data_IF_706770244247
#
_entry.id   IF_706770244247
#
_cell.length_a   1.000
_cell.length_b   1.000
_cell.length_c   1.000
_cell.angle_alpha   90.00
_cell.angle_beta   90.00
_cell.angle_gamma   90.00
#
_symmetry.space_group_name_H-M   'P 1'
#
loop_
_entity.id
_entity.type
_entity.pdbx_description
1 polymer ?
#
# COMPACT_ATOMS: atom_id res chain seq x y z
N UNK A 1 3.00 -17.26 -15.03
CA UNK A 1 3.56 -16.01 -14.45
C UNK A 1 2.82 -15.71 -12.94
N UNK A 2 3.46 -15.12 -12.45
CA UNK A 2 3.09 -14.84 -11.14
C UNK A 2 3.69 -13.00 -10.65
N UNK A 3 2.84 -12.14 -10.96
CA UNK A 3 2.96 -11.26 -10.97
C UNK A 3 1.82 -10.36 -9.88
N UNK A 4 2.44 -10.28 -9.20
CA UNK A 4 1.51 -10.02 -8.13
C UNK A 4 2.32 -9.19 -6.82
N UNK A 5 2.09 -7.26 -8.06
CA UNK A 5 2.89 -6.32 -7.32
C UNK A 5 1.88 -5.76 -6.25
N UNK A 6 2.54 -5.45 -5.41
CA UNK A 6 2.03 -4.66 -4.05
C UNK A 6 3.48 -2.83 -4.06
N UNK A 7 2.69 -2.12 -3.67
CA UNK A 7 2.93 -1.05 -3.21
C UNK A 7 2.88 -0.87 -1.82
N UNK A 8 3.46 0.00 -1.34
CA UNK A 8 4.00 0.32 0.02
C UNK A 8 4.84 0.85 0.66
N UNK A 9 4.51 2.12 1.57
CA UNK A 9 5.10 2.98 2.29
C UNK A 9 5.95 2.16 3.86
N UNK A 10 7.07 2.03 4.08
CA UNK A 10 7.31 1.69 5.60
C UNK A 10 8.19 2.65 6.53
N UNK A 11 8.15 2.69 7.24
CA UNK A 11 8.65 3.85 8.05
C UNK A 11 9.54 3.28 9.63
N UNK A 12 11.13 3.53 9.23
CA UNK A 12 11.87 3.44 10.18
C UNK A 12 11.98 4.47 11.24
N UNK A 13 12.65 3.95 12.11
CA UNK A 13 13.17 5.25 13.66
C UNK A 13 14.04 6.59 12.59
N UNK A 14 14.53 6.16 11.11
CA UNK A 14 15.76 6.76 10.75
C UNK A 14 15.11 7.03 8.95
N UNK A 15 14.69 6.41 8.44
CA UNK A 15 14.09 6.66 7.49
C UNK A 15 12.44 6.18 6.68
N UNK A 16 11.89 6.94 5.98
CA UNK A 16 11.17 6.78 5.23
C UNK A 16 11.35 5.92 3.92
N UNK A 17 10.73 4.77 3.86
CA UNK A 17 11.01 3.43 2.72
C UNK A 17 9.82 3.50 1.81
N UNK A 18 9.72 3.37 0.36
CA UNK A 18 8.77 2.93 -0.50
C UNK A 18 8.98 1.97 -1.19
N UNK A 19 8.30 1.00 -0.71
CA UNK A 19 8.86 -0.67 -1.19
C UNK A 19 7.76 -0.97 -2.28
N UNK A 20 8.01 -1.34 -3.48
CA UNK A 20 7.49 -2.55 -4.57
C UNK A 20 7.70 -3.37 -4.52
N UNK A 21 7.54 -4.79 -3.99
CA UNK A 21 7.14 -6.03 -3.68
C UNK A 21 6.33 -7.05 -4.81
N UNK A 22 6.76 -7.97 -5.56
CA UNK A 22 6.36 -9.09 -5.95
C UNK A 22 5.88 -10.16 -4.82
N UNK A 23 4.67 -9.79 -4.15
CA UNK A 23 3.82 -10.62 -3.59
C UNK A 23 3.48 -11.62 -4.00
N UNK A 24 3.60 -12.00 -4.89
CA UNK A 24 3.07 -13.67 -5.86
C UNK A 24 4.03 -15.03 -5.34
N UNK A 25 5.00 -14.63 -4.90
CA UNK A 25 5.53 -15.30 -3.98
C UNK A 25 5.43 -16.42 -2.33
N UNK A 26 4.19 -15.15 -2.02
CA UNK A 26 4.15 -15.41 -0.41
C UNK A 26 3.76 -16.68 0.20
N UNK A 27 3.02 -17.57 -1.02
CA UNK A 27 2.28 -18.62 -1.14
C UNK A 27 3.45 -19.69 -0.92
N UNK A 28 4.73 -19.13 -1.52
CA UNK A 28 5.37 -20.41 -2.60
C UNK A 28 6.83 -20.39 -2.35
N UNK A 29 7.07 -18.76 -1.81
CA UNK A 29 8.98 -18.90 -1.15
C UNK A 29 9.20 -19.93 -0.08
N UNK A 30 10.08 -20.93 0.01
CA UNK A 30 11.39 -20.30 -0.41
C UNK A 30 11.24 -21.18 -1.88
N UNK A 31 11.44 -20.70 -3.07
CA UNK A 31 11.58 -21.64 -4.36
C UNK A 31 13.16 -22.34 -4.23
N UNK A 32 12.99 -23.91 -4.62
CA UNK A 32 14.03 -24.77 -4.87
C UNK A 32 15.06 -24.20 -5.77
N UNK A 33 16.15 -24.27 -5.21
CA UNK A 33 17.36 -23.82 -5.96
C UNK A 33 17.76 -21.85 -5.53
N UNK A 34 16.81 -21.42 -5.65
CA UNK A 34 16.75 -19.97 -5.10
C UNK A 34 17.39 -19.62 -3.84
N UNK A 35 18.86 -20.14 -3.33
CA UNK A 35 19.48 -19.60 -2.19
C UNK A 35 20.01 -18.36 -2.22
N UNK A 36 20.30 -17.74 -2.99
CA UNK A 36 21.21 -16.71 -2.52
C UNK A 36 19.97 -15.45 -2.65
N UNK A 37 20.24 -14.30 -2.10
CA UNK A 37 19.84 -13.02 -1.61
C UNK A 37 21.00 -12.00 -2.41
N UNK A 38 20.44 -11.02 -3.49
CA UNK A 38 21.22 -10.46 -4.64
C UNK A 38 20.48 -8.64 -4.61
N UNK A 39 21.64 -8.09 -3.96
CA UNK A 39 20.96 -6.45 -3.97
C UNK A 39 21.72 -5.79 -4.53
N UNK A 40 21.29 -4.94 -5.84
CA UNK A 40 22.03 -4.11 -6.27
C UNK A 40 21.83 -2.46 -5.68
N UNK A 41 22.47 -1.64 -5.23
CA UNK A 41 22.42 -0.66 -4.33
C UNK A 41 22.85 0.56 -5.18
N UNK A 42 22.16 1.53 -5.91
CA UNK A 42 22.39 2.94 -6.46
C UNK A 42 22.19 3.85 -5.41
N UNK A 43 23.21 5.21 -5.30
CA UNK A 43 23.62 6.06 -4.71
C UNK A 43 22.49 7.15 -5.64
N UNK A 44 22.08 7.88 -4.73
CA UNK A 44 20.41 9.16 -5.92
C UNK A 44 21.40 10.14 -5.80
N UNK A 45 22.61 10.73 -5.16
CA UNK A 45 22.64 11.89 -5.18
C UNK A 45 23.74 12.09 -6.22
N UNK A 46 24.38 11.07 -7.18
CA UNK A 46 24.96 11.90 -8.02
C UNK A 46 24.50 11.40 -9.34
N UNK A 47 23.35 10.73 -9.36
CA UNK A 47 22.22 10.53 -10.49
C UNK A 47 21.95 11.81 -9.90
N UNK A 48 21.35 12.14 -9.05
CA UNK A 48 20.16 13.60 -9.22
C UNK A 48 21.50 14.74 -10.01
N UNK A 49 22.34 15.11 -9.07
CA UNK A 49 23.64 15.97 -9.26
C UNK A 49 24.01 15.87 -11.48
N UNK A 50 23.82 14.69 -11.93
CA UNK A 50 23.88 14.78 -13.17
C UNK A 50 22.60 15.44 -14.30
N UNK A 51 21.65 15.28 -13.39
CA UNK A 51 20.40 15.49 -14.12
C UNK A 51 19.45 16.90 -13.71
N UNK A 52 19.55 17.47 -15.03
CA UNK A 52 18.73 18.78 -15.15
C UNK A 52 17.31 18.96 -14.44
N UNK A 53 16.60 18.04 -14.60
CA UNK A 53 15.12 18.12 -14.30
C UNK A 53 14.93 16.24 -13.55
N UNK A 54 13.80 16.52 -12.76
CA UNK A 54 13.24 15.30 -11.78
C UNK A 54 12.78 14.06 -13.36
N UNK A 55 12.15 14.90 -14.23
CA UNK A 55 12.17 13.84 -15.56
C UNK A 55 12.65 12.91 -15.91
N UNK A 56 13.93 13.67 -16.43
CA UNK A 56 15.62 12.91 -16.98
C UNK A 56 15.80 12.01 -15.84
N UNK A 57 16.35 12.42 -14.33
CA UNK A 57 16.42 11.65 -13.25
C UNK A 57 15.72 10.63 -13.27
N UNK A 58 13.74 10.37 -13.43
CA UNK A 58 13.43 9.24 -13.05
C UNK A 58 13.90 8.44 -14.30
N UNK A 59 13.42 9.06 -15.46
CA UNK A 59 14.00 8.59 -16.89
C UNK A 59 15.12 7.37 -17.11
N UNK A 60 15.87 8.03 -15.81
CA UNK A 60 17.57 7.30 -16.36
C UNK A 60 17.62 5.87 -15.35
N UNK A 61 16.93 6.39 -14.39
CA UNK A 61 16.46 5.04 -13.50
C UNK A 61 15.83 4.33 -14.01
N UNK A 62 14.81 4.46 -14.24
CA UNK A 62 13.84 3.22 -15.53
C UNK A 62 14.65 2.81 -16.24
N UNK A 63 15.53 3.44 -16.88
CA UNK A 63 16.21 2.55 -17.83
C UNK A 63 17.24 1.85 -17.45
N UNK A 64 17.73 2.39 -16.22
CA UNK A 64 18.52 1.24 -15.06
C UNK A 64 17.89 -0.39 -14.86
N UNK A 65 16.54 0.15 -13.99
CA UNK A 65 15.74 -0.95 -14.22
C UNK A 65 15.45 -2.21 -15.16
N UNK A 66 15.09 -1.19 -16.51
CA UNK A 66 14.71 -1.88 -17.61
C UNK A 66 15.84 -2.52 -17.67
N UNK A 67 17.19 -2.29 -18.33
CA UNK A 67 18.55 -3.04 -18.40
C UNK A 67 18.59 -4.11 -17.57
N UNK A 68 18.58 -4.25 -16.00
CA UNK A 68 19.15 -4.84 -15.00
C UNK A 68 17.77 -5.84 -15.14
N UNK A 69 15.98 -5.47 -15.27
CA UNK A 69 15.68 -6.88 -15.54
C UNK A 69 15.90 -7.90 -17.08
N UNK A 70 15.79 -7.38 -18.06
CA UNK A 70 16.64 -7.95 -19.12
C UNK A 70 17.77 -8.51 -19.19
N UNK A 71 18.94 -7.88 -18.83
CA UNK A 71 19.61 -8.80 -18.07
C UNK A 71 20.00 -10.02 -17.04
N UNK A 72 19.32 -9.76 -15.71
CA UNK A 72 19.05 -10.58 -14.77
C UNK A 72 18.21 -11.54 -14.75
N UNK A 73 16.99 -11.09 -15.97
CA UNK A 73 16.31 -12.27 -16.24
C UNK A 73 16.34 -13.22 -17.37
N UNK A 74 17.98 -13.06 -17.88
CA UNK A 74 18.16 -13.61 -19.06
C UNK A 74 18.08 -15.52 -18.36
N UNK A 75 18.60 -15.69 -19.37
CA UNK A 75 18.43 -18.32 -19.50
C UNK A 75 19.69 -18.09 -18.79
N UNK A 76 20.79 -17.07 -18.56
CA UNK A 76 21.97 -17.66 -17.88
C UNK A 76 22.21 -17.34 -16.63
N UNK A 77 21.07 -16.27 -16.41
CA UNK A 77 21.21 -16.32 -14.78
C UNK A 77 19.84 -16.13 -14.05
N UNK A 78 19.01 -16.42 -14.69
CA UNK A 78 17.54 -16.81 -14.24
C UNK A 78 17.14 -16.13 -12.85
N UNK A 79 17.48 -15.00 -12.68
CA UNK A 79 17.16 -14.06 -11.55
C UNK A 79 15.38 -13.50 -11.35
N UNK A 80 14.88 -14.34 -9.96
CA UNK A 80 13.95 -13.93 -10.01
C UNK A 80 14.01 -12.12 -9.15
N UNK A 81 13.70 -11.66 -9.84
CA UNK A 81 13.39 -9.89 -9.57
C UNK A 81 12.03 -10.02 -8.26
N UNK A 82 12.22 -9.57 -6.93
CA UNK A 82 11.32 -9.78 -5.99
C UNK A 82 11.05 -8.05 -5.62
N UNK A 83 11.67 -7.28 -6.44
CA UNK A 83 11.24 -5.89 -5.76
C UNK A 83 12.02 -4.96 -5.53
N UNK A 84 12.21 -3.75 -5.15
CA UNK A 84 12.98 -2.21 -4.86
C UNK A 84 12.37 -1.95 -3.41
N UNK A 85 13.68 -1.22 -2.96
CA UNK A 85 13.72 0.30 -1.84
C UNK A 85 14.01 1.17 -2.40
N UNK A 86 12.59 2.06 -2.64
CA UNK A 86 13.32 3.69 -2.25
C UNK A 86 13.56 4.32 -1.32
N UNK A 87 14.31 4.72 -1.33
CA UNK A 87 15.01 5.50 -0.13
C UNK A 87 15.29 7.36 -0.40
N UNK A 88 15.64 8.42 0.34
CA UNK A 88 15.84 9.46 -0.10
C UNK A 88 16.57 9.72 -0.73
N UNK A 89 17.87 8.52 -0.51
CA UNK A 89 19.29 8.79 -0.56
C UNK A 89 20.05 7.68 -1.82
N UNK A 90 19.30 6.48 -1.64
CA UNK A 90 19.51 5.08 -2.69
C UNK A 90 18.22 4.57 -2.86
N UNK A 91 18.69 3.54 -3.82
CA UNK A 91 17.43 2.80 -4.48
C UNK A 91 17.72 1.68 -4.63
N UNK A 92 17.51 0.46 -4.10
CA UNK A 92 17.86 -0.73 -3.95
C UNK A 92 17.24 -1.63 -4.57
N UNK A 93 17.95 -2.70 -5.45
CA UNK A 93 16.74 -4.04 -6.34
C UNK A 93 17.53 -4.85 -5.85
N UNK A 94 16.36 -5.49 -5.80
CA UNK A 94 16.34 -6.96 -4.35
C UNK A 94 16.21 -8.63 -5.56
N UNK A 95 16.95 -9.79 -5.96
CA UNK A 95 17.06 -10.46 -6.35
C UNK A 95 16.76 -11.75 -5.61
N UNK A 96 16.07 -13.12 -6.07
CA UNK A 96 17.15 -14.22 -5.65
C UNK A 96 17.41 -14.82 -7.02
N UNK A 97 18.63 -15.36 -6.71
CA UNK A 97 19.50 -16.20 -7.95
C UNK A 97 19.65 -17.72 -8.01
N UNK A 98 20.01 -18.73 -8.50
CA UNK A 98 20.30 -19.76 -8.34
C UNK A 98 22.15 -20.32 -8.37
N UNK A 99 22.05 -20.82 -7.61
CA UNK A 99 23.51 -21.65 -7.15
C UNK A 99 24.82 -20.20 -7.80
N UNK A 100 24.41 -18.79 -6.70
CA UNK A 100 25.89 -17.87 -6.89
C UNK A 100 25.67 -17.27 -7.88
N UNK A 101 24.96 -18.02 -8.97
CA UNK A 101 25.31 -16.61 -10.33
C UNK A 101 23.79 -15.88 -10.97
N UNK A 102 24.16 -14.91 -11.72
CA UNK A 102 25.46 -14.22 -11.96
C UNK A 102 26.59 -13.88 -10.61
N UNK A 103 27.74 -14.25 -11.20
CA UNK A 103 28.83 -13.90 -9.83
C UNK A 103 29.01 -12.48 -9.67
N UNK A 104 29.75 -12.28 -8.80
CA UNK A 104 29.86 -10.72 -8.09
C UNK A 104 30.75 -10.04 -9.24
N UNK A 105 32.05 -10.85 -9.63
CA UNK A 105 32.61 -9.93 -11.03
C UNK A 105 31.85 -9.78 -12.13
N UNK A 106 31.12 -10.39 -12.44
CA UNK A 106 30.11 -10.70 -13.96
C UNK A 106 29.13 -9.34 -13.84
N UNK A 107 28.68 -8.95 -12.37
CA UNK A 107 27.90 -7.96 -11.65
C UNK A 107 28.29 -7.08 -12.16
N UNK A 108 29.36 -6.79 -11.55
CA UNK A 108 30.14 -5.41 -11.55
C UNK A 108 30.74 -4.37 -12.71
N UNK A 109 31.14 -5.81 -13.07
CA UNK A 109 31.36 -5.54 -15.08
C UNK A 109 30.51 -5.41 -16.20
N UNK A 110 29.65 -5.61 -15.56
CA UNK A 110 28.15 -5.18 -16.52
C UNK A 110 27.68 -3.66 -16.07
N UNK A 111 27.94 -3.83 -14.73
CA UNK A 111 27.20 -2.11 -14.10
C UNK A 111 28.69 -1.74 -14.23
N UNK A 112 29.57 -1.41 -14.56
CA UNK A 112 30.92 -0.67 -14.89
C UNK A 112 30.53 -0.24 -16.41
N UNK A 113 30.29 -1.47 -17.58
CA UNK A 113 29.84 -1.19 -18.48
C UNK A 113 28.44 -0.32 -19.12
N UNK A 114 27.76 -0.65 -18.09
CA UNK A 114 26.22 0.20 -18.88
C UNK A 114 25.71 1.19 -17.31
N UNK A 115 26.35 1.59 -16.50
CA UNK A 115 26.17 2.61 -15.50
C UNK A 115 27.14 3.33 -15.30
N UNK A 116 27.20 5.14 -15.31
CA UNK A 116 28.12 5.73 -15.10
C UNK A 116 28.66 5.96 -13.23
N UNK A 117 27.28 5.61 -12.70
CA UNK A 117 27.56 6.25 -11.38
C UNK A 117 28.01 4.76 -10.28
N UNK A 118 28.67 4.76 -9.13
CA UNK A 118 28.98 3.56 -8.30
C UNK A 118 27.88 2.96 -7.78
N UNK A 119 27.71 2.21 -8.05
CA UNK A 119 26.66 0.91 -7.71
C UNK A 119 27.44 0.09 -6.62
N UNK A 120 26.51 -0.61 -5.77
CA UNK A 120 27.17 -1.26 -4.41
C UNK A 120 26.41 -2.85 -4.72
N UNK A 121 27.31 -3.88 -4.99
CA UNK A 121 26.30 -5.23 -4.74
C UNK A 121 26.94 -6.18 -3.53
N UNK A 122 25.37 -6.49 -2.90
CA UNK A 122 25.55 -7.21 -1.86
C UNK A 122 25.18 -8.41 -2.13
N UNK A 123 25.44 -9.63 -1.72
CA UNK A 123 24.66 -11.35 -2.07
C UNK A 123 25.18 -11.96 -0.72
N UNK A 124 24.22 -12.76 -0.45
CA UNK A 124 24.09 -13.69 1.04
C UNK A 124 23.12 -14.40 0.83
N UNK A 125 23.41 -15.44 1.46
CA UNK A 125 22.63 -17.15 1.33
C UNK A 125 21.30 -16.53 2.25
N UNK A 126 20.17 -16.90 1.43
CA UNK A 126 18.95 -16.71 1.92
C UNK A 126 18.17 -18.03 1.72
N UNK A 127 18.63 -19.10 1.98
CA UNK A 127 17.67 -20.15 1.69
C UNK A 127 16.15 -20.47 2.10
N UNK A 128 15.86 -19.73 3.38
CA UNK A 128 14.62 -19.42 3.53
C UNK A 128 13.48 -18.37 3.21
N UNK A 129 14.40 -17.60 2.42
CA UNK A 129 13.66 -16.54 1.57
C UNK A 129 13.13 -15.61 2.66
N UNK A 130 14.12 -15.36 4.06
CA UNK A 130 13.80 -14.87 5.35
C UNK A 130 13.73 -13.32 5.10
N UNK A 131 14.60 -12.77 3.81
CA UNK A 131 14.16 -11.12 3.52
C UNK A 131 13.40 -11.22 3.00
N UNK A 132 12.96 -11.59 1.99
CA UNK A 132 11.43 -11.71 1.14
C UNK A 132 10.34 -11.30 2.15
N UNK A 133 10.20 -12.64 3.21
CA UNK A 133 8.99 -12.67 4.06
C UNK A 133 9.16 -11.23 4.85
N UNK A 134 10.20 -10.52 5.47
CA UNK A 134 10.35 -9.60 6.03
C UNK A 134 9.99 -8.18 4.80
N UNK A 135 10.35 -8.01 3.93
CA UNK A 135 9.98 -7.48 2.85
C UNK A 135 8.38 -7.25 2.40
N UNK A 136 8.09 -8.26 2.69
CA UNK A 136 6.18 -8.01 2.63
C UNK A 136 5.76 -7.04 3.96
N UNK A 137 4.49 -6.29 3.54
CA UNK A 137 3.65 -5.72 4.02
C UNK A 137 3.96 -6.42 5.38
N UNK A 138 3.69 -5.83 6.63
CA UNK A 138 2.89 -6.43 7.89
C UNK A 138 1.46 -5.87 8.00
N UNK A 139 0.80 -6.37 9.14
CA UNK A 139 -0.97 -6.57 9.12
C UNK A 139 -1.00 -5.11 8.81
N UNK A 140 -0.05 -3.84 9.60
CA UNK A 140 -0.49 -2.50 9.76
C UNK A 140 -0.58 -1.69 8.50
N UNK A 141 0.45 -2.14 7.88
CA UNK A 141 0.95 -2.05 6.53
C UNK A 141 -0.32 -2.03 5.48
N UNK A 142 -0.43 -3.40 5.76
CA UNK A 142 -1.41 -3.79 5.09
C UNK A 142 -2.74 -2.80 4.96
N UNK A 143 -2.73 -2.77 6.20
CA UNK A 143 -4.05 -1.70 6.35
C UNK A 143 -4.00 -0.23 5.81
N UNK A 144 -2.73 -0.02 5.72
CA UNK A 144 -2.39 1.25 4.98
C UNK A 144 -2.29 1.53 3.54
N UNK A 145 -1.65 0.10 3.20
CA UNK A 145 -2.51 -0.16 1.65
C UNK A 145 -3.78 0.02 1.29
N UNK A 146 -4.42 -0.42 2.16
CA UNK A 146 -5.99 -0.72 2.11
C UNK A 146 -6.48 0.95 2.51
N UNK A 147 -6.25 1.84 3.23
CA UNK A 147 -6.36 3.16 3.55
C UNK A 147 -6.26 4.25 2.08
N UNK A 148 -5.40 3.87 1.56
CA UNK A 148 -4.72 4.93 0.38
C UNK A 148 -5.84 4.50 -0.81
N UNK A 149 -5.70 3.04 -1.14
CA UNK A 149 -6.60 2.80 -2.13
C UNK A 149 -8.23 3.16 -1.96
N UNK A 150 -8.87 3.10 -0.51
CA UNK A 150 -10.15 4.11 -0.30
C UNK A 150 -10.35 5.33 -0.29
N UNK A 151 -8.86 6.02 0.54
CA UNK A 151 -9.05 7.40 0.04
C UNK A 151 -8.96 8.13 -1.69
N UNK A 152 -8.22 6.97 -2.39
CA UNK A 152 -8.17 7.26 -3.81
C UNK A 152 -9.73 7.23 -4.49
N UNK A 153 -10.26 6.22 -4.17
CA UNK A 153 -11.04 6.24 -4.68
C UNK A 153 -12.46 6.91 -4.43
N UNK A 154 -12.43 7.55 -2.86
CA UNK A 154 -12.92 8.35 -2.11
C UNK A 154 -12.77 10.04 -3.22
N UNK A 155 -12.12 10.44 -3.53
CA UNK A 155 -11.43 11.33 -4.30
C UNK A 155 -11.70 11.29 -5.55
N UNK A 156 -11.89 10.30 -6.27
CA UNK A 156 -12.28 10.01 -7.74
C UNK A 156 -13.86 10.23 -7.75
N UNK A 157 -14.42 9.62 -6.46
CA UNK A 157 -15.84 10.29 -6.16
C UNK A 157 -16.44 11.48 -5.89
N UNK A 158 -15.41 12.31 -6.30
CA UNK A 158 -15.69 14.15 -5.90
C UNK A 158 -15.24 14.17 -4.45
N UNK A 159 -15.65 13.08 -3.47
CA UNK A 159 -15.46 13.69 -2.11
C UNK A 159 -14.14 14.56 -1.55
N UNK A 160 -14.43 15.47 -0.66
CA UNK A 160 -13.52 16.62 -0.23
C UNK A 160 -12.80 15.79 0.91
N UNK A 161 -11.99 15.19 0.47
CA UNK A 161 -11.50 14.16 2.18
C UNK A 161 -10.75 14.81 2.76
N UNK A 162 -10.77 16.30 2.91
CA UNK A 162 -10.29 17.70 3.76
C UNK A 162 -11.13 18.00 5.06
N UNK A 163 -12.90 17.69 4.84
CA UNK A 163 -14.58 18.32 5.10
C UNK A 163 -14.20 17.00 6.61
N UNK A 164 -14.64 17.58 7.37
CA UNK A 164 -14.44 16.96 8.84
C UNK A 164 -16.30 15.97 8.83
N UNK A 165 -16.22 15.07 9.13
CA UNK A 165 -17.44 14.27 9.22
C UNK A 165 -16.98 12.99 10.30
N UNK A 166 -18.21 12.39 10.82
CA UNK A 166 -18.28 11.15 11.28
C UNK A 166 -18.01 10.48 10.68
N UNK A 167 -16.59 9.56 11.01
CA UNK A 167 -15.43 8.59 10.89
C UNK A 167 -16.36 7.36 11.39
N UNK A 168 -16.69 6.24 11.25
CA UNK A 168 -16.94 5.18 12.30
C UNK A 168 -15.53 3.97 12.18
N UNK A 169 -15.23 3.48 12.95
CA UNK A 169 -14.31 2.49 13.22
C UNK A 169 -14.91 0.85 13.71
N UNK A 170 -14.43 0.16 13.02
CA UNK A 170 -14.99 -1.70 13.71
C UNK A 170 -13.77 -1.90 14.38
N UNK A 171 -13.87 -2.24 15.06
CA UNK A 171 -13.64 -3.35 16.41
C UNK A 171 -14.01 -4.66 16.44
N UNK A 172 -13.23 -6.01 16.64
CA UNK A 172 -13.47 -7.17 16.63
C UNK A 172 -12.85 -8.11 17.74
N UNK A 173 -13.61 -8.07 18.78
CA UNK A 173 -12.88 -8.89 20.08
C UNK A 173 -13.70 -10.51 20.11
N UNK A 174 -12.25 -11.20 20.89
CA UNK A 174 -12.69 -12.36 20.94
C UNK A 174 -13.60 -13.01 22.11
N UNK A 175 -13.69 -11.89 23.49
CA UNK A 175 -14.16 -11.90 24.63
C UNK A 175 -14.65 -10.32 24.79
N UNK A 176 -16.13 -10.81 25.24
CA UNK A 176 -16.67 -9.83 25.99
C UNK A 176 -16.31 -8.47 26.96
N UNK A 177 -15.12 -9.09 27.63
CA UNK A 177 -14.73 -8.78 28.96
C UNK A 177 -13.63 -7.34 28.41
N UNK A 178 -13.10 -8.04 27.45
CA UNK A 178 -11.62 -7.53 26.43
C UNK A 178 -12.48 -6.04 26.05
N UNK A 179 -14.03 -6.50 25.06
CA UNK A 179 -14.67 -4.78 24.46
C UNK A 179 -15.08 -4.01 25.93
N UNK A 180 -15.25 -4.63 26.58
CA UNK A 180 -15.49 -4.05 27.71
C UNK A 180 -14.48 -2.77 28.36
N UNK A 181 -13.63 -3.29 28.98
CA UNK A 181 -12.34 -3.15 29.75
C UNK A 181 -12.07 -1.79 28.70
N UNK A 182 -11.95 -2.18 27.28
CA UNK A 182 -10.99 -0.63 26.28
C UNK A 182 -11.92 0.17 26.15
N UNK A 183 -13.51 0.14 26.49
CA UNK A 183 -14.15 1.58 26.09
C UNK A 183 -13.95 2.65 27.22
N UNK A 184 -13.50 2.37 27.99
CA UNK A 184 -13.17 3.71 28.67
C UNK A 184 -11.73 4.63 28.23
N UNK A 185 -11.07 3.82 27.99
CA UNK A 185 -9.81 4.36 26.86
C UNK A 185 -9.82 4.73 25.45
N UNK A 186 -10.78 4.00 25.29
CA UNK A 186 -11.42 4.87 23.51
C UNK A 186 -12.65 6.37 23.79
N UNK A 187 -13.01 6.42 24.81
CA UNK A 187 -13.79 7.57 25.49
C UNK A 187 -12.62 8.67 25.52
N UNK A 188 -11.61 8.26 26.50
CA UNK A 188 -10.27 8.92 26.99
C UNK A 188 -9.91 9.96 25.95
N UNK A 189 -9.38 8.67 24.92
CA UNK A 189 -8.77 9.15 23.35
C UNK A 189 -10.01 10.48 22.51
N UNK A 190 -11.00 10.10 22.81
CA UNK A 190 -12.38 11.24 22.30
C UNK A 190 -12.98 10.24 21.16
N UNK A 191 -13.29 8.72 20.94
CA UNK A 191 -13.82 8.15 20.57
C UNK A 191 -15.60 8.17 21.10
N UNK A 192 -16.59 7.66 20.46
CA UNK A 192 -17.76 7.56 20.65
C UNK A 192 -18.03 6.02 20.53
N UNK A 193 -18.57 6.04 21.20
CA UNK A 193 -19.32 4.37 21.58
C UNK A 193 -21.10 4.29 21.01
N UNK A 194 -21.18 4.15 19.86
CA UNK A 194 -22.07 4.23 18.96
C UNK A 194 -22.90 2.81 18.95
N UNK A 195 -23.96 2.93 19.92
CA UNK A 195 -24.50 1.93 20.12
C UNK A 195 -25.78 1.23 19.49
N UNK A 196 -26.22 2.21 18.48
CA UNK A 196 -27.00 1.91 17.90
C UNK A 196 -26.64 0.92 16.32
N UNK A 197 -25.15 1.15 16.65
CA UNK A 197 -24.56 0.65 14.78
C UNK A 197 -24.14 -0.82 15.41
N UNK A 198 -24.69 -1.93 15.01
CA UNK A 198 -24.25 -3.01 15.18
C UNK A 198 -23.28 -3.38 14.04
N UNK A 199 -21.86 -3.75 14.53
CA UNK A 199 -20.68 -4.57 14.21
C UNK A 199 -21.21 -5.84 13.29
N UNK A 200 -20.55 -6.51 12.49
CA UNK A 200 -20.78 -7.66 12.43
C UNK A 200 -19.98 -8.83 13.49
N UNK A 201 -19.95 -9.89 13.62
CA UNK A 201 -19.42 -10.67 14.39
C UNK A 201 -18.50 -11.53 13.19
N UNK A 202 -17.38 -11.79 13.41
CA UNK A 202 -16.24 -12.43 13.08
C UNK A 202 -16.05 -13.64 13.09
N UNK A 203 -15.54 -15.35 12.35
CA UNK A 203 -15.04 -16.20 13.07
C UNK A 203 -13.80 -16.23 14.03
N UNK A 204 -14.15 -16.58 14.97
CA UNK A 204 -13.23 -16.21 16.78
C UNK A 204 -13.05 -14.64 16.82
N UNK A 205 -14.05 -14.20 16.76
CA UNK A 205 -14.38 -12.34 17.19
C UNK A 205 -15.79 -12.43 17.38
N UNK A 206 -16.54 -12.76 18.62
CA UNK A 206 -17.98 -13.07 18.12
C UNK A 206 -18.65 -10.84 18.80
N UNK A 207 -17.78 -10.42 19.29
CA UNK A 207 -18.22 -9.18 20.22
C UNK A 207 -17.11 -8.04 19.35
N UNK A 208 -18.20 -7.63 18.57
CA UNK A 208 -17.81 -6.13 18.01
C UNK A 208 -17.66 -5.70 19.00
N UNK A 209 -17.41 -4.19 18.19
CA UNK A 209 -17.45 -2.73 18.79
C UNK A 209 -17.71 -2.05 17.07
N UNK A 210 -18.33 -1.07 17.55
CA UNK A 210 -18.36 0.38 16.07
C UNK A 210 -17.77 1.74 17.29
N UNK A 211 -16.91 2.21 17.12
CA UNK A 211 -16.97 3.50 17.32
C UNK A 211 -16.71 4.89 16.65
N UNK A 212 -16.83 5.76 16.85
CA UNK A 212 -16.44 6.95 16.01
C UNK A 212 -15.92 7.90 16.22
N UNK A 213 -15.45 9.37 15.11
CA UNK A 213 -14.85 10.52 15.75
C UNK A 213 -15.41 11.63 14.83
N UNK A 214 -15.20 12.99 14.72
CA UNK A 214 -15.49 13.47 14.53
C UNK A 214 -14.13 14.30 13.89
N UNK A 215 -13.86 13.47 12.34
CA UNK A 215 -12.59 14.15 11.65
C UNK A 215 -12.64 14.22 10.25
N UNK A 216 -11.51 14.75 9.75
CA UNK A 216 -11.30 14.49 8.10
C UNK A 216 -10.68 12.64 7.96
N UNK A 217 -10.94 12.91 6.46
CA UNK A 217 -10.59 11.54 6.13
C UNK A 217 -9.36 11.46 4.86
N UNK A 218 -8.09 12.37 5.40
CA UNK A 218 -6.97 12.44 4.55
C UNK A 218 -6.19 11.23 5.22
N UNK A 219 -5.19 11.04 4.21
CA UNK A 219 -4.67 9.48 4.54
C UNK A 219 -3.38 9.50 5.70
N UNK A 220 -3.29 10.85 6.25
CA UNK A 220 -2.55 10.79 7.35
C UNK A 220 -3.54 10.68 8.29
N UNK A 221 -4.29 11.28 8.34
CA UNK A 221 -5.58 11.46 9.65
C UNK A 221 -5.63 9.65 10.22
N UNK A 222 -6.04 9.46 8.70
CA UNK A 222 -6.96 7.92 8.61
C UNK A 222 -5.88 6.96 9.30
N UNK A 223 -4.75 7.14 8.50
CA UNK A 223 -3.79 5.96 9.14
C UNK A 223 -2.90 6.39 10.37
N UNK A 224 -2.92 7.60 10.73
CA UNK A 224 -2.42 8.01 12.05
C UNK A 224 -3.77 7.00 13.08
N UNK A 225 -5.00 7.20 12.77
CA UNK A 225 -6.12 6.98 14.24
C UNK A 225 -5.96 5.17 13.52
N UNK A 226 -5.79 4.37 12.61
CA UNK A 226 -5.62 3.36 12.67
C UNK A 226 -4.25 2.64 13.12
N UNK A 227 -3.01 3.29 13.45
CA UNK A 227 -1.77 3.29 14.00
C UNK A 227 -2.20 2.88 15.61
N UNK A 228 -2.75 4.32 15.86
CA UNK A 228 -3.18 4.32 17.19
C UNK A 228 -4.34 3.14 17.86
N UNK A 229 -5.43 2.73 16.85
CA UNK A 229 -6.01 1.67 17.54
C UNK A 229 -5.55 0.59 16.99
N UNK A 230 -4.88 0.28 15.81
CA UNK A 230 -4.15 -1.36 16.22
C UNK A 230 -3.08 -1.62 17.04
N UNK A 231 -2.83 -0.31 17.58
CA UNK A 231 -1.20 -0.38 18.54
C UNK A 231 -1.94 -0.42 20.15
N UNK A 232 -3.32 0.01 20.47
CA UNK A 232 -4.12 -0.45 21.53
C UNK A 232 -4.85 -1.48 21.89
N UNK A 233 -4.78 -2.23 20.39
CA UNK A 233 -5.85 -3.70 20.60
C UNK A 233 -4.48 -4.72 20.64
N UNK A 234 -3.41 -4.52 20.41
CA UNK A 234 -2.24 -5.52 19.96
C UNK A 234 -1.87 -6.21 21.30
N UNK A 235 -2.12 -5.65 22.46
CA UNK A 235 -2.01 -6.36 23.93
C UNK A 235 -3.56 -6.77 24.39
N UNK A 236 -4.85 -6.41 23.94
CA UNK A 236 -5.96 -7.07 23.86
C UNK A 236 -6.72 -8.28 23.31
N UNK A 237 -7.29 -9.20 23.66
CA UNK A 237 -7.77 -10.05 22.33
C UNK A 237 -8.87 -9.52 21.27
N UNK A 238 -8.29 -8.26 20.99
CA UNK A 238 -9.16 -7.31 19.94
C UNK A 238 -8.28 -7.05 18.82
N UNK A 239 -8.82 -7.11 17.70
CA UNK A 239 -8.03 -6.49 16.38
C UNK A 239 -9.06 -5.20 15.89
N UNK A 240 -8.36 -4.38 14.67
CA UNK A 240 -8.99 -3.68 14.38
C UNK A 240 -9.43 -3.99 12.97
N UNK A 241 -10.49 -4.12 12.42
CA UNK A 241 -11.15 -4.60 11.57
C UNK A 241 -11.80 -3.86 10.06
N UNK A 242 -11.94 -2.09 10.17
CA UNK A 242 -11.36 -1.15 9.30
C UNK A 242 -12.29 0.10 9.53
N UNK A 243 -12.52 0.90 8.59
CA UNK A 243 -13.48 2.11 8.96
C UNK A 243 -14.11 2.51 7.44
N UNK A 244 -14.84 3.34 7.78
CA UNK A 244 -15.85 4.06 6.98
C UNK A 244 -16.23 5.52 7.22
N UNK A 245 -16.40 6.22 6.41
CA UNK A 245 -17.64 7.53 6.43
C UNK A 245 -18.16 7.53 4.94
N UNK A 246 -19.35 9.06 5.80
CA UNK A 246 -20.00 9.49 4.28
C UNK A 246 -19.10 10.21 3.71
N UNK A 247 -19.68 9.98 2.20
CA UNK A 247 -19.53 11.06 1.27
C UNK A 247 -19.55 12.19 1.56
N UNK A 248 -18.42 13.29 1.47
CA UNK A 248 -18.94 14.76 1.30
C UNK A 248 -18.38 15.23 -0.02
N UNK A 249 -19.07 15.45 -0.99
CA UNK A 249 -19.08 16.54 -2.05
C UNK A 249 -18.40 17.47 -2.47
N UNK A 250 -17.09 17.16 -2.93
CA UNK A 250 -16.92 18.67 -3.19
C UNK A 250 -17.50 19.82 -4.20
N UNK A 251 -17.41 20.67 -4.09
CA UNK A 251 -18.50 22.13 -4.78
C UNK A 251 -18.24 21.47 -5.88
N UNK A 252 -16.95 21.53 -6.59
CA UNK A 252 -17.24 20.75 -7.99
C UNK A 252 -17.98 19.68 -8.13
N UNK A 253 -18.02 18.78 -7.07
CA UNK A 253 -18.60 17.75 -7.29
C UNK A 253 -20.12 17.68 -7.15
N UNK A 254 -20.23 18.94 -6.44
CA UNK A 254 -21.94 19.27 -6.49
C UNK A 254 -22.57 18.91 -7.38
N UNK A 255 -21.83 20.41 -8.13
CA UNK A 255 -22.19 20.59 -9.60
C UNK A 255 -21.98 19.79 -10.66
N UNK A 256 -21.17 18.76 -10.62
CA UNK A 256 -21.70 17.63 -12.05
C UNK A 256 -22.44 17.06 -11.46
N UNK A 257 -22.84 16.51 -9.97
CA UNK A 257 -23.85 15.44 -9.56
C UNK A 257 -25.48 16.11 -10.17
N UNK A 258 -25.39 17.41 -9.64
CA UNK A 258 -26.69 18.26 -9.97
C UNK A 258 -26.61 18.32 -11.77
N UNK A 259 -25.53 18.64 -12.29
CA UNK A 259 -25.98 18.14 -13.81
C UNK A 259 -26.29 17.42 -14.20
N UNK A 260 -25.21 16.15 -14.18
CA UNK A 260 -26.10 14.65 -14.25
C UNK A 260 -27.49 14.13 -13.67
N UNK A 261 -27.96 14.46 -12.59
CA UNK A 261 -29.08 14.33 -12.43
C UNK A 261 -30.16 14.76 -13.60
N UNK A 262 -29.64 16.56 -13.68
CA UNK A 262 -30.59 16.77 -14.36
C UNK A 262 -31.02 16.02 -16.14
N UNK A 263 -29.43 15.21 -16.13
CA UNK A 263 -29.54 14.64 -17.72
C UNK A 263 -30.32 13.57 -17.74
N UNK A 264 -30.49 12.80 -16.36
CA UNK A 264 -31.10 11.34 -16.43
C UNK A 264 -32.39 12.03 -15.89
N UNK A 265 -32.89 12.99 -15.11
CA UNK A 265 -34.26 12.88 -15.57
C UNK A 265 -34.60 13.86 -16.85
N UNK A 266 -33.84 14.71 -17.29
CA UNK A 266 -34.62 14.64 -19.07
C UNK A 266 -34.74 13.55 -19.80
N UNK A 267 -33.44 12.95 -20.05
CA UNK A 267 -33.48 12.11 -20.26
C UNK A 267 -34.69 10.57 -20.09
N UNK A 268 -35.08 10.42 -19.03
CA UNK A 268 -36.30 10.00 -18.09
C UNK A 268 -37.53 10.33 -18.47
N UNK A 269 -37.82 11.67 -18.72
CA UNK A 269 -39.26 12.38 -19.05
C UNK A 269 -39.22 12.62 -19.97
N UNK A 270 -38.41 12.68 -21.59
CA UNK A 270 -38.18 12.24 -22.63
C UNK A 270 -38.23 10.71 -23.07
N UNK A 271 -38.34 9.28 -22.41
CA UNK A 271 -38.55 8.75 -23.11
C UNK A 271 -40.14 7.89 -22.40
N UNK A 272 -40.38 8.81 -21.43
CA UNK A 272 -41.71 8.62 -21.26
C UNK A 272 -42.92 9.46 -21.63
N UNK A 273 -42.05 10.40 -22.56
CA UNK A 273 -43.18 11.54 -23.35
C UNK A 273 -43.37 10.75 -24.78
N UNK A 274 -42.16 9.79 -24.72
CA UNK A 274 -42.32 9.01 -26.27
C UNK A 274 -43.00 7.77 -26.11
N UNK A 275 -43.23 7.39 -25.03
CA UNK A 275 -43.71 6.14 -25.05
C UNK A 275 -45.32 6.27 -24.44
N UNK A 276 -45.97 7.46 -24.50
CA UNK A 276 -47.01 7.62 -24.44
C UNK A 276 -48.09 8.27 -25.41
N UNK A 277 -47.05 8.48 -26.75
CA UNK A 277 -47.64 8.84 -28.19
C UNK A 277 -47.99 7.77 -29.29
N UNK A 278 -47.72 6.16 -28.70
CA UNK A 278 -48.24 5.38 -29.53
C UNK A 278 -49.54 4.46 -28.83
N UNK A 279 -50.34 4.80 -28.32
CA UNK A 279 -51.75 4.82 -28.12
C UNK A 279 -52.60 4.87 -28.60
#
# INVERSE_FOLDING_TARGET
>A
MTDNWGFYERRTESEQLRVLINAGYKGRAPLTGYTDLLSITINLYPVRAHNRSNREFVKQLEQLESMLEKWLGSKESEAIYIGRINAATRLEFYYYTKGGKPDHPAINAWLLQNWPFRAQVYRKEDPQWDFYRFLLPDELEEMFVHNAQMIYALIHKGDNVGEPRIVYHWLQFRDDGDRHEIVPVLEELGYVIEKEKEGRPEHGYPYPLVISRYEDVRLDTVNERVRELHALLAGSGGRYDGWGSVIKLSAAGRVRRFIRRRYSAIETALRKAFAGRNS
#
